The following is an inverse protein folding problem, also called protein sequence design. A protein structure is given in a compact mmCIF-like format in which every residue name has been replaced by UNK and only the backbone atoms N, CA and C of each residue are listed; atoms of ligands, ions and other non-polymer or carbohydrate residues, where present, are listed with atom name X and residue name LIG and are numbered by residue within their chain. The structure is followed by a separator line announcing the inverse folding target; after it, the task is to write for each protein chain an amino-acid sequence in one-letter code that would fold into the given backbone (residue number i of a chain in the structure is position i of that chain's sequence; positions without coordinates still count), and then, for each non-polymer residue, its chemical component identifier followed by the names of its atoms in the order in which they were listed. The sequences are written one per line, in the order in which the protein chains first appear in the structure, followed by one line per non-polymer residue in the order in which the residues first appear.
data_IF_119903784184
#
_entry.id   IF_119903784184
#
_cell.length_a   1.000
_cell.length_b   1.000
_cell.length_c   1.000
_cell.angle_alpha   90.00
_cell.angle_beta   90.00
_cell.angle_gamma   90.00
#
_symmetry.space_group_name_H-M   'P 1'
#
loop_
_entity.id
_entity.type
_entity.pdbx_description
1 polymer ?
#
# COMPACT_ATOMS: atom_id res chain seq x y z
N UNK A 1 -41.26 -45.44 118.44
CA UNK A 1 -40.28 -46.11 117.48
C UNK A 1 -42.29 -46.32 116.56
N UNK A 2 -42.20 -45.28 115.65
CA UNK A 2 -43.83 -45.75 115.21
C UNK A 2 -43.65 -45.17 113.61
N UNK A 3 -44.14 -46.03 112.78
CA UNK A 3 -43.85 -45.70 111.41
C UNK A 3 -44.85 -45.10 110.74
N UNK A 4 -44.19 -44.42 109.89
CA UNK A 4 -45.32 -43.29 108.93
C UNK A 4 -45.82 -44.44 107.97
N UNK A 5 -47.33 -44.16 107.91
CA UNK A 5 -48.35 -45.22 107.01
C UNK A 5 -47.65 -44.88 105.61
N UNK A 6 -47.48 -45.70 105.01
CA UNK A 6 -47.89 -45.56 103.27
C UNK A 6 -49.38 -45.43 102.66
N UNK A 7 -49.87 -44.75 102.67
CA UNK A 7 -51.18 -44.58 101.79
C UNK A 7 -51.36 -45.72 100.45
N UNK A 8 -52.13 -46.39 100.40
CA UNK A 8 -52.62 -46.96 99.04
C UNK A 8 -52.22 -46.70 97.69
N UNK A 9 -51.24 -47.44 97.04
CA UNK A 9 -50.46 -46.85 96.13
C UNK A 9 -51.33 -47.48 94.37
N UNK A 10 -53.08 -47.43 94.49
CA UNK A 10 -53.02 -47.78 93.19
C UNK A 10 -54.47 -46.50 92.79
N UNK A 11 -54.19 -45.56 92.25
CA UNK A 11 -54.76 -44.52 91.32
C UNK A 11 -54.75 -45.19 89.34
N UNK A 12 -55.45 -44.86 88.75
CA UNK A 12 -55.05 -45.05 87.65
C UNK A 12 -54.41 -44.07 87.22
N UNK A 13 -53.08 -44.44 86.64
CA UNK A 13 -52.39 -43.38 85.77
C UNK A 13 -52.59 -43.05 84.60
N UNK A 14 -53.03 -42.16 83.83
CA UNK A 14 -53.26 -41.77 82.96
C UNK A 14 -52.47 -41.19 82.12
N UNK A 15 -51.40 -42.28 81.46
CA UNK A 15 -49.57 -42.43 80.53
C UNK A 15 -49.89 -42.04 79.43
N UNK A 16 -49.79 -41.19 78.72
CA UNK A 16 -49.42 -41.24 77.48
C UNK A 16 -48.89 -41.85 76.78
N UNK A 17 -49.05 -43.10 76.06
CA UNK A 17 -48.15 -43.80 74.86
C UNK A 17 -47.59 -43.45 74.73
N UNK A 18 -46.32 -43.83 74.46
CA UNK A 18 -44.76 -43.47 73.66
C UNK A 18 -45.04 -43.59 72.06
N UNK A 19 -44.91 -42.67 71.64
CA UNK A 19 -44.57 -42.77 70.15
C UNK A 19 -43.54 -44.01 69.62
N UNK A 20 -43.77 -44.43 68.35
CA UNK A 20 -42.84 -44.90 67.66
C UNK A 20 -41.38 -44.39 67.40
N UNK A 21 -41.13 -43.11 67.66
CA UNK A 21 -39.72 -42.38 67.58
C UNK A 21 -39.22 -42.49 69.04
N UNK A 22 -40.02 -42.13 69.90
CA UNK A 22 -39.65 -42.53 71.37
C UNK A 22 -38.98 -43.25 71.45
N UNK A 23 -40.18 -44.59 71.19
CA UNK A 23 -39.61 -46.73 71.18
C UNK A 23 -38.25 -46.60 70.56
N UNK A 24 -38.16 -45.78 69.19
CA UNK A 24 -36.81 -46.02 68.22
C UNK A 24 -35.73 -45.84 69.41
N UNK A 25 -35.84 -44.41 69.63
CA UNK A 25 -34.89 -43.41 70.53
C UNK A 25 -34.20 -44.45 71.92
N UNK A 26 -35.02 -44.76 72.44
CA UNK A 26 -35.14 -45.47 73.74
C UNK A 26 -33.62 -46.78 73.55
N UNK A 27 -33.79 -47.15 72.45
CA UNK A 27 -33.07 -48.35 71.88
C UNK A 27 -31.87 -47.99 71.31
N UNK A 28 -31.11 -46.81 70.70
CA UNK A 28 -30.38 -46.27 70.38
C UNK A 28 -30.19 -45.19 71.31
N UNK A 29 -28.48 -44.87 71.82
CA UNK A 29 -28.19 -44.58 72.53
C UNK A 29 -27.77 -42.78 71.87
N UNK A 30 -27.34 -42.73 70.40
CA UNK A 30 -27.38 -41.74 69.21
C UNK A 30 -28.65 -40.94 69.08
N UNK A 31 -29.44 -41.91 69.19
CA UNK A 31 -30.95 -41.34 68.99
C UNK A 31 -31.74 -40.62 70.39
N UNK A 32 -31.08 -41.75 71.20
CA UNK A 32 -31.82 -40.80 72.89
C UNK A 32 -31.00 -39.46 73.01
N UNK A 33 -29.81 -38.87 72.65
CA UNK A 33 -29.01 -38.20 72.79
C UNK A 33 -29.50 -36.53 72.35
N UNK A 34 -29.84 -37.16 70.80
CA UNK A 34 -29.89 -36.45 69.46
C UNK A 34 -31.99 -35.74 70.13
N UNK A 35 -32.66 -36.89 70.66
CA UNK A 35 -33.75 -36.49 71.12
C UNK A 35 -33.85 -35.52 72.43
N UNK A 36 -33.15 -35.85 73.61
CA UNK A 36 -32.56 -34.81 74.55
C UNK A 36 -32.16 -33.56 73.94
N UNK A 37 -31.32 -33.60 73.43
CA UNK A 37 -31.44 -31.94 72.68
C UNK A 37 -32.16 -31.63 72.27
N UNK A 38 -33.19 -31.88 71.42
CA UNK A 38 -34.02 -31.71 70.24
C UNK A 38 -34.90 -30.95 71.69
N UNK A 39 -35.18 -31.73 72.67
CA UNK A 39 -36.37 -31.47 73.70
C UNK A 39 -35.62 -30.25 74.96
N UNK A 40 -34.49 -29.84 74.93
CA UNK A 40 -33.55 -29.31 75.53
C UNK A 40 -34.37 -28.10 76.05
N UNK A 41 -35.04 -27.61 77.22
CA UNK A 41 -34.96 -26.16 77.29
C UNK A 41 -34.30 -25.26 77.57
N UNK A 42 -34.87 -23.61 76.85
CA UNK A 42 -33.84 -22.44 77.22
C UNK A 42 -33.79 -22.10 75.95
N UNK A 43 -33.30 -20.88 75.80
CA UNK A 43 -33.31 -19.72 74.39
C UNK A 43 -32.05 -20.56 73.68
N UNK A 44 -30.88 -20.85 74.36
CA UNK A 44 -29.65 -21.51 73.41
C UNK A 44 -29.78 -22.97 72.60
N UNK A 45 -30.90 -23.57 73.30
CA UNK A 45 -31.56 -24.80 72.82
C UNK A 45 -32.89 -24.47 71.64
N UNK A 46 -33.30 -23.28 71.98
CA UNK A 46 -34.34 -23.44 70.84
C UNK A 46 -33.73 -22.71 69.53
N UNK A 47 -32.84 -21.85 69.56
CA UNK A 47 -31.84 -21.35 68.75
C UNK A 47 -30.52 -22.43 68.13
N UNK A 48 -30.12 -23.30 68.22
CA UNK A 48 -29.84 -24.40 68.17
C UNK A 48 -30.74 -25.10 67.23
N UNK A 49 -32.15 -25.38 67.69
CA UNK A 49 -32.81 -26.50 66.92
C UNK A 49 -33.62 -25.46 65.54
N UNK A 50 -33.70 -24.20 65.58
CA UNK A 50 -33.96 -23.31 64.57
C UNK A 50 -33.33 -23.06 63.30
N UNK A 51 -31.66 -23.34 63.85
CA UNK A 51 -30.32 -23.17 62.66
C UNK A 51 -30.03 -24.41 62.74
N UNK A 52 -30.54 -25.53 63.23
CA UNK A 52 -30.08 -27.09 62.57
C UNK A 52 -30.65 -27.49 61.24
N UNK A 53 -30.15 -27.69 60.57
CA UNK A 53 -30.31 -28.14 59.14
C UNK A 53 -31.36 -29.40 59.21
N UNK A 54 -32.19 -29.72 57.98
CA UNK A 54 -33.04 -30.57 58.17
C UNK A 54 -32.39 -32.16 57.43
N UNK A 55 -31.56 -31.20 56.68
CA UNK A 55 -31.28 -32.30 55.54
C UNK A 55 -29.49 -32.00 55.70
N UNK A 56 -28.67 -32.65 55.42
CA UNK A 56 -27.23 -31.87 55.24
C UNK A 56 -26.65 -31.35 54.23
N UNK A 57 -27.40 -30.69 52.85
CA UNK A 57 -27.43 -30.38 51.94
C UNK A 57 -27.59 -29.11 52.51
N UNK A 58 -28.29 -28.37 52.80
CA UNK A 58 -28.29 -26.98 53.93
C UNK A 58 -27.14 -26.67 54.67
N UNK A 59 -26.30 -27.33 54.40
CA UNK A 59 -24.77 -27.06 55.14
C UNK A 59 -24.20 -26.11 53.96
N UNK A 60 -24.36 -26.72 52.68
CA UNK A 60 -23.54 -26.20 51.44
C UNK A 60 -24.50 -25.30 50.36
N UNK A 61 -25.71 -25.11 50.83
CA UNK A 61 -26.88 -24.51 50.31
C UNK A 61 -27.84 -23.56 51.14
N UNK A 62 -28.17 -22.35 51.03
CA UNK A 62 -28.81 -21.27 51.68
C UNK A 62 -30.48 -21.96 51.56
N UNK A 63 -30.84 -21.88 52.60
CA UNK A 63 -32.84 -21.92 52.35
C UNK A 63 -33.01 -20.60 50.72
N UNK A 64 -33.96 -20.75 50.63
CA UNK A 64 -34.35 -19.66 48.91
C UNK A 64 -34.67 -18.37 49.57
N UNK A 65 -34.98 -18.68 50.64
CA UNK A 65 -35.20 -17.23 51.53
C UNK A 65 -34.44 -16.45 52.01
N UNK A 66 -33.53 -17.12 52.14
CA UNK A 66 -32.31 -16.38 52.82
C UNK A 66 -31.21 -15.62 52.18
N UNK A 67 -30.76 -14.43 52.03
CA UNK A 67 -30.32 -12.85 51.34
C UNK A 67 -29.22 -13.28 50.82
N UNK A 68 -28.37 -14.74 51.17
CA UNK A 68 -27.10 -15.56 50.20
C UNK A 68 -27.54 -16.84 49.23
N UNK A 69 -28.98 -16.77 48.76
CA UNK A 69 -29.41 -18.36 48.35
C UNK A 69 -29.05 -17.62 46.70
N UNK A 70 -28.36 -18.44 45.85
CA UNK A 70 -28.47 -18.63 44.54
C UNK A 70 -28.96 -19.69 44.04
N UNK A 71 -29.83 -19.43 42.67
CA UNK A 71 -30.03 -21.06 42.08
C UNK A 71 -28.87 -21.49 41.35
N UNK A 72 -28.69 -23.18 41.71
CA UNK A 72 -27.76 -23.93 41.32
C UNK A 72 -27.36 -23.19 39.51
N UNK A 73 -28.25 -23.06 38.90
CA UNK A 73 -28.14 -22.48 37.60
C UNK A 73 -27.55 -21.27 37.41
N UNK A 74 -27.76 -20.34 38.53
CA UNK A 74 -26.54 -19.32 38.43
C UNK A 74 -25.70 -19.31 39.18
N UNK A 75 -25.19 -20.52 40.15
CA UNK A 75 -23.94 -20.60 40.62
C UNK A 75 -22.86 -21.56 39.87
N UNK A 76 -23.93 -22.21 38.69
CA UNK A 76 -22.83 -23.08 37.65
C UNK A 76 -22.82 -22.34 36.09
N UNK A 77 -21.81 -21.75 35.87
CA UNK A 77 -21.83 -21.63 34.17
C UNK A 77 -22.17 -22.99 33.36
N UNK A 78 -23.37 -22.80 33.04
CA UNK A 78 -23.91 -24.18 32.38
C UNK A 78 -23.61 -24.47 30.92
N UNK A 79 -23.16 -22.94 30.16
CA UNK A 79 -22.99 -22.91 28.69
C UNK A 79 -21.19 -23.19 28.35
N UNK A 80 -20.87 -24.22 28.96
CA UNK A 80 -19.59 -24.22 28.53
C UNK A 80 -19.23 -24.93 27.24
N UNK A 81 -20.33 -25.77 26.32
CA UNK A 81 -20.20 -25.66 24.79
C UNK A 81 -20.36 -25.17 24.19
N UNK A 82 -21.15 -23.90 24.51
CA UNK A 82 -21.07 -22.52 23.92
C UNK A 82 -20.44 -21.73 23.96
N UNK A 83 -19.59 -21.60 24.70
CA UNK A 83 -18.09 -20.64 24.83
C UNK A 83 -16.82 -21.60 24.34
N UNK A 84 -17.15 -22.87 23.94
CA UNK A 84 -15.80 -23.98 23.60
C UNK A 84 -16.33 -23.95 21.36
N UNK A 85 -17.69 -23.83 21.29
CA UNK A 85 -18.27 -23.44 19.54
C UNK A 85 -17.70 -22.39 19.48
N UNK A 86 -18.06 -21.13 20.08
CA UNK A 86 -17.53 -19.53 19.84
C UNK A 86 -15.96 -20.06 19.85
N UNK A 87 -15.43 -19.98 20.34
CA UNK A 87 -13.28 -20.40 20.75
C UNK A 87 -13.64 -20.64 18.88
N UNK A 88 -14.07 -22.02 18.98
CA UNK A 88 -13.52 -22.77 17.57
C UNK A 88 -13.70 -21.69 16.48
N UNK A 89 -15.24 -21.37 16.11
CA UNK A 89 -15.42 -20.71 15.03
C UNK A 89 -14.87 -19.35 15.32
N UNK A 90 -14.30 -18.50 16.25
CA UNK A 90 -13.22 -17.60 15.98
C UNK A 90 -12.10 -18.09 15.55
N UNK A 91 -11.22 -19.33 15.87
CA UNK A 91 -10.30 -19.04 15.64
C UNK A 91 -10.06 -19.77 14.02
N UNK A 92 -11.72 -20.72 13.78
CA UNK A 92 -12.03 -20.82 12.37
C UNK A 92 -11.52 -19.26 10.88
N UNK A 93 -12.76 -18.74 11.87
CA UNK A 93 -12.87 -17.39 10.95
C UNK A 93 -11.54 -16.68 10.87
N UNK A 94 -10.63 -16.27 12.21
CA UNK A 94 -9.22 -15.89 11.89
C UNK A 94 -8.96 -16.17 10.73
N UNK A 95 -8.66 -18.06 10.72
CA UNK A 95 -7.71 -18.78 9.61
C UNK A 95 -8.34 -18.09 7.86
N UNK A 96 -9.33 -17.96 8.43
CA UNK A 96 -10.12 -17.62 6.83
C UNK A 96 -9.79 -16.67 6.46
N UNK A 97 -9.88 -15.71 7.29
CA UNK A 97 -9.22 -14.06 7.04
C UNK A 97 -8.16 -13.82 7.02
N UNK A 98 -6.76 -14.73 7.36
CA UNK A 98 -5.76 -14.47 7.23
C UNK A 98 -6.12 -15.20 5.51
N UNK A 99 -6.10 -15.90 5.15
CA UNK A 99 -6.05 -16.73 3.93
C UNK A 99 -6.76 -15.52 2.72
N UNK A 100 -7.71 -15.04 2.95
CA UNK A 100 -8.33 -13.91 2.05
C UNK A 100 -7.57 -12.69 2.10
N UNK A 101 -7.19 -12.09 3.37
CA UNK A 101 -6.12 -10.89 3.32
C UNK A 101 -5.11 -11.01 2.17
N UNK A 102 -4.39 -12.45 2.47
CA UNK A 102 -3.16 -13.19 1.98
C UNK A 102 -3.52 -13.06 -0.01
N UNK A 103 -4.85 -13.62 -0.29
CA UNK A 103 -4.95 -13.62 -1.09
C UNK A 103 -5.38 -12.32 -1.90
N UNK A 104 -5.90 -11.39 -1.37
CA UNK A 104 -6.29 -10.55 -1.93
C UNK A 104 -4.87 -9.34 -1.91
N UNK A 105 -4.41 -9.29 -0.95
CA UNK A 105 -3.11 -8.74 -1.07
C UNK A 105 -1.74 -8.93 -2.70
N UNK A 106 -1.96 -10.48 -2.17
CA UNK A 106 -1.23 -11.18 -3.73
C UNK A 106 -1.89 -10.52 -4.79
N UNK A 107 -3.03 -10.77 -5.56
CA UNK A 107 -3.99 -10.32 -6.04
C UNK A 107 -3.83 -8.75 -6.93
N UNK A 108 -3.76 -7.94 -5.65
CA UNK A 108 -3.44 -6.56 -5.93
C UNK A 108 -1.84 -6.37 -6.55
N UNK A 109 -1.20 -6.83 -5.69
CA UNK A 109 0.09 -6.65 -6.00
C UNK A 109 0.56 -7.08 -7.47
N UNK A 110 0.23 -8.36 -7.71
CA UNK A 110 0.22 -8.59 -8.57
C UNK A 110 -0.25 -7.83 -10.08
N UNK A 111 -1.58 -7.33 -9.86
CA UNK A 111 -1.88 -6.54 -10.65
C UNK A 111 -1.55 -5.08 -11.35
N UNK A 112 -0.78 -4.47 -9.84
CA UNK A 112 -0.06 -3.43 -9.97
C UNK A 112 1.09 -3.76 -10.46
N UNK A 113 1.71 -5.01 -10.45
CA UNK A 113 2.83 -5.06 -10.71
C UNK A 113 2.50 -5.44 -12.72
N UNK A 114 1.69 -5.68 -12.97
CA UNK A 114 1.02 -6.02 -14.76
C UNK A 114 0.98 -4.81 -15.05
N UNK A 115 -0.04 -3.55 -14.86
CA UNK A 115 0.26 -2.38 -14.97
C UNK A 115 1.30 -2.01 -15.53
N UNK A 116 2.61 -1.90 -14.43
CA UNK A 116 3.56 -1.18 -14.22
C UNK A 116 4.25 -1.72 -15.54
N UNK A 117 4.30 -2.93 -15.97
CA UNK A 117 4.96 -3.67 -17.46
C UNK A 117 4.31 -3.17 -18.24
N UNK A 118 2.43 -2.93 -18.68
CA UNK A 118 2.10 -2.83 -19.19
C UNK A 118 2.74 -0.80 -19.78
N UNK A 119 2.36 -0.12 -18.59
CA UNK A 119 2.95 1.10 -18.77
C UNK A 119 4.26 1.33 -19.59
N UNK A 120 5.13 0.20 -19.13
CA UNK A 120 6.44 0.58 -19.76
C UNK A 120 6.84 0.16 -21.14
N UNK A 121 5.86 -1.37 -21.09
CA UNK A 121 5.95 -1.38 -22.56
C UNK A 121 5.10 -0.57 -23.97
N UNK A 122 4.21 0.09 -23.19
CA UNK A 122 3.44 1.01 -23.80
C UNK A 122 4.67 2.35 -24.36
N UNK A 123 5.23 2.91 -23.21
CA UNK A 123 5.96 3.90 -23.38
C UNK A 123 7.19 3.57 -24.43
N UNK A 124 7.86 2.14 -24.51
CA UNK A 124 8.86 2.01 -25.29
C UNK A 124 8.00 1.90 -26.81
N UNK A 125 6.86 1.11 -26.79
CA UNK A 125 6.21 1.00 -28.21
C UNK A 125 5.94 2.98 -29.10
N UNK A 126 5.56 3.57 -27.53
CA UNK A 126 5.27 5.12 -28.19
C UNK A 126 7.10 5.61 -28.63
N UNK A 127 8.16 5.62 -28.13
CA UNK A 127 9.81 5.70 -28.25
C UNK A 127 9.23 5.46 -29.49
N UNK A 128 9.21 4.06 -29.79
CA UNK A 128 10.01 3.72 -31.12
C UNK A 128 9.02 4.11 -32.27
N UNK A 129 7.66 4.13 -32.42
CA UNK A 129 6.87 4.59 -33.08
C UNK A 129 7.18 6.09 -33.29
N UNK A 130 7.65 6.86 -32.66
CA UNK A 130 8.17 8.23 -32.34
C UNK A 130 9.39 8.27 -33.61
N UNK A 131 10.35 7.42 -33.13
CA UNK A 131 12.15 7.43 -33.68
C UNK A 131 11.71 6.64 -35.10
N UNK A 132 10.58 5.80 -35.45
CA UNK A 132 10.06 5.55 -36.98
C UNK A 132 9.82 6.77 -37.60
N UNK A 133 8.75 7.71 -37.29
CA UNK A 133 8.37 8.76 -37.44
C UNK A 133 8.98 9.55 -37.92
N UNK A 134 10.34 10.11 -37.36
CA UNK A 134 11.34 10.82 -36.87
C UNK A 134 12.63 10.27 -38.19
N UNK A 135 12.37 8.96 -38.39
CA UNK A 135 13.03 8.58 -39.47
C UNK A 135 14.82 8.78 -39.30
N UNK A 136 15.06 8.94 -38.27
CA UNK A 136 16.38 9.93 -37.67
C UNK A 136 18.07 8.68 -37.95
N UNK A 137 16.51 7.45 -37.66
CA UNK A 137 17.63 6.20 -37.61
C UNK A 137 18.24 5.73 -39.09
N UNK A 138 17.48 6.18 -40.18
CA UNK A 138 17.59 5.96 -41.77
C UNK A 138 18.46 7.38 -42.14
N UNK A 139 18.32 8.37 -41.08
CA UNK A 139 19.03 10.02 -41.37
C UNK A 139 20.58 9.10 -42.02
N UNK A 140 21.31 9.68 -42.95
CA UNK A 140 22.23 9.12 -43.11
C UNK A 140 23.04 10.79 -42.40
N UNK A 141 24.43 10.19 -41.94
CA UNK A 141 25.50 11.27 -41.47
C UNK A 141 25.65 12.51 -42.43
N UNK A 142 25.30 13.82 -41.89
CA UNK A 142 25.27 14.69 -42.81
C UNK A 142 27.33 15.38 -42.59
N UNK A 143 27.67 16.04 -44.10
CA UNK A 143 29.07 16.45 -44.11
C UNK A 143 29.09 17.86 -42.99
N UNK A 144 30.00 18.24 -41.88
CA UNK A 144 30.24 19.39 -41.26
C UNK A 144 30.56 20.61 -42.34
N UNK A 145 30.49 20.46 -43.87
CA UNK A 145 30.76 21.29 -44.27
C UNK A 145 29.28 21.25 -45.18
N UNK A 146 28.77 23.32 -45.74
CA UNK A 146 27.12 22.79 -45.93
C UNK A 146 27.49 22.24 -47.79
N UNK A 147 28.39 21.89 -48.41
CA UNK A 147 28.05 21.09 -49.52
C UNK A 147 28.45 19.45 -49.86
N UNK A 148 27.32 19.38 -50.52
CA UNK A 148 27.81 17.81 -51.02
C UNK A 148 28.96 17.70 -51.77
N UNK A 149 29.83 16.81 -50.65
CA UNK A 149 31.17 15.91 -51.60
C UNK A 149 31.24 15.43 -52.64
N UNK A 150 29.67 14.76 -53.05
CA UNK A 150 29.97 13.87 -54.70
C UNK A 150 29.58 15.28 -55.26
N UNK A 151 28.55 15.96 -55.55
CA UNK A 151 28.14 16.91 -56.40
C UNK A 151 28.49 17.94 -56.76
N UNK A 152 29.52 18.13 -55.54
CA UNK A 152 29.65 19.58 -54.93
C UNK A 152 28.61 20.50 -55.35
N UNK A 153 27.46 20.65 -55.08
CA UNK A 153 26.49 21.43 -54.51
C UNK A 153 26.41 21.59 -54.05
N UNK A 154 26.25 23.58 -53.36
CA UNK A 154 26.15 23.48 -51.85
C UNK A 154 24.59 23.40 -51.57
N UNK A 155 25.09 23.41 -50.24
CA UNK A 155 23.01 23.22 -49.67
C UNK A 155 22.41 24.01 -49.85
N UNK A 156 20.68 24.17 -49.94
CA UNK A 156 19.69 25.09 -49.70
C UNK A 156 19.61 25.66 -48.10
N UNK A 157 20.49 25.40 -47.34
CA UNK A 157 20.94 25.97 -46.19
C UNK A 157 21.55 27.86 -46.26
N UNK A 158 21.28 28.49 -45.99
CA UNK A 158 21.86 30.00 -45.01
C UNK A 158 23.34 29.28 -45.14
N UNK A 159 23.72 28.42 -44.86
CA UNK A 159 25.37 28.34 -44.59
C UNK A 159 26.05 27.76 -45.82
N UNK A 160 25.21 27.07 -46.52
CA UNK A 160 25.36 26.81 -47.60
C UNK A 160 25.69 28.46 -48.76
N UNK A 161 24.84 29.27 -48.75
CA UNK A 161 24.66 29.80 -49.54
C UNK A 161 25.86 31.38 -48.94
N UNK A 162 26.11 31.34 -47.69
CA UNK A 162 27.25 31.93 -47.33
C UNK A 162 28.54 31.65 -47.99
N UNK A 163 28.64 29.73 -47.68
CA UNK A 163 29.69 29.44 -48.44
C UNK A 163 30.04 29.62 -50.17
N UNK A 164 28.66 29.58 -50.69
CA UNK A 164 28.73 29.80 -51.99
C UNK A 164 28.96 31.25 -52.54
N UNK A 165 28.62 32.35 -51.73
CA UNK A 165 29.16 33.58 -51.60
C UNK A 165 30.21 34.04 -51.62
N UNK A 166 30.87 33.12 -50.43
CA UNK A 166 32.25 33.35 -50.35
C UNK A 166 32.96 32.84 -51.28
N UNK A 167 33.43 31.64 -51.93
CA UNK A 167 33.39 31.18 -52.72
C UNK A 167 33.52 32.03 -54.29
N UNK A 168 32.64 32.60 -54.65
CA UNK A 168 32.27 33.35 -56.03
C UNK A 168 33.09 34.37 -55.59
N UNK A 169 33.11 35.37 -54.40
CA UNK A 169 33.81 36.21 -54.22
C UNK A 169 35.12 36.18 -54.36
N UNK A 170 36.08 34.58 -53.98
CA UNK A 170 37.12 34.28 -54.41
C UNK A 170 37.51 34.09 -56.04
N UNK A 171 36.80 33.70 -56.51
CA UNK A 171 36.57 33.74 -58.14
C UNK A 171 36.74 34.96 -58.79
N UNK A 172 35.73 35.82 -58.18
CA UNK A 172 36.26 37.35 -58.83
C UNK A 172 37.10 38.02 -58.69
N UNK A 173 37.73 37.90 -56.88
CA UNK A 173 39.13 38.65 -57.03
C UNK A 173 39.87 37.57 -57.66
N UNK A 174 40.10 36.56 -58.17
CA UNK A 174 40.89 36.03 -59.21
C UNK A 174 40.80 36.50 -60.44
N UNK A 175 39.61 36.71 -61.06
CA UNK A 175 39.37 37.05 -62.26
C UNK A 175 39.59 38.58 -62.50
N UNK A 176 39.67 39.64 -61.45
CA UNK A 176 40.21 40.89 -61.41
C UNK A 176 41.58 40.76 -61.24
N UNK A 177 42.26 39.82 -60.73
CA UNK A 177 44.01 40.11 -60.72
C UNK A 177 44.07 39.61 -62.02
N UNK A 178 43.68 38.76 -62.65
CA UNK A 178 44.07 38.35 -63.87
C UNK A 178 43.64 39.40 -64.96
N UNK A 179 42.67 40.00 -64.91
CA UNK A 179 42.59 41.56 -66.10
C UNK A 179 43.59 42.73 -65.39
N UNK A 180 43.65 42.51 -64.22
CA UNK A 180 44.46 43.42 -63.67
C UNK A 180 46.63 43.16 -64.17
N UNK A 181 46.97 42.10 -64.15
CA UNK A 181 48.00 41.33 -64.75
C UNK A 181 48.15 41.70 -66.08
N UNK A 182 47.09 41.24 -66.89
CA UNK A 182 46.96 41.32 -67.78
C UNK A 182 46.77 43.10 -68.99
N UNK A 183 46.15 43.60 -67.84
CA UNK A 183 46.60 44.80 -68.03
C UNK A 183 47.75 45.71 -67.84
N UNK A 184 48.45 45.28 -66.85
CA UNK A 184 49.61 45.38 -65.92
C UNK A 184 50.68 45.03 -66.84
N UNK A 185 50.20 43.65 -67.26
CA UNK A 185 51.93 42.77 -67.85
C UNK A 185 52.42 43.27 -69.10
N UNK A 186 51.65 44.02 -69.97
CA UNK A 186 51.82 44.12 -71.14
C UNK A 186 51.75 45.64 -71.57
N UNK A 187 52.01 46.93 -70.69
CA UNK A 187 51.58 48.02 -70.48
C UNK A 187 52.82 48.90 -71.50
N UNK A 188 53.91 48.20 -71.86
CA UNK A 188 55.16 48.90 -72.59
C UNK A 188 54.61 49.31 -74.29
N UNK A 189 53.38 48.29 -74.44
CA UNK A 189 53.29 48.18 -76.15
C UNK A 189 51.60 47.92 -76.20
N UNK A 190 50.97 48.92 -77.34
CA UNK A 190 49.32 48.62 -77.71
C UNK A 190 49.63 47.34 -77.77
N UNK A 191 49.85 45.56 -77.95
CA UNK A 191 50.00 44.61 -78.76
C UNK A 191 50.69 43.76 -78.45
N UNK A 192 50.48 42.00 -78.49
CA UNK A 192 50.82 41.16 -77.42
C UNK A 192 51.88 40.71 -78.14
N UNK A 193 53.22 41.49 -77.19
CA UNK A 193 54.85 40.88 -77.99
C UNK A 193 55.07 39.67 -78.97
N UNK A 194 54.74 38.56 -78.34
CA UNK A 194 54.76 37.51 -79.23
C UNK A 194 54.02 36.75 -80.71
N UNK A 195 52.50 37.80 -80.51
CA UNK A 195 51.98 37.18 -81.66
C UNK A 195 51.70 38.53 -83.12
N UNK A 196 51.79 39.74 -82.31
CA UNK A 196 51.53 41.10 -82.80
C UNK A 196 50.19 41.50 -82.87
N UNK A 197 49.17 41.18 -82.17
CA UNK A 197 47.90 41.17 -82.21
C UNK A 197 47.42 42.44 -81.33
N UNK A 198 46.39 43.16 -81.65
CA UNK A 198 46.27 44.19 -80.58
C UNK A 198 45.33 43.32 -79.57
N UNK A 199 45.66 43.98 -78.31
CA UNK A 199 44.80 43.52 -76.83
C UNK A 199 43.38 44.13 -76.99
N UNK A 200 42.39 42.97 -77.11
CA UNK A 200 41.11 43.46 -76.74
C UNK A 200 41.17 43.52 -75.10
N UNK A 201 40.60 44.76 -74.52
CA UNK A 201 40.28 45.14 -73.58
C UNK A 201 39.18 44.35 -73.31
N UNK A 202 39.62 43.25 -72.11
CA UNK A 202 38.68 42.76 -71.06
C UNK A 202 37.84 43.42 -70.92
N UNK A 203 36.60 43.00 -70.72
CA UNK A 203 35.18 43.45 -70.10
C UNK A 203 35.38 43.37 -68.69
N UNK A 204 34.67 44.67 -67.84
CA UNK A 204 34.94 44.89 -66.31
C UNK A 204 33.93 43.39 -65.91
N UNK A 205 35.29 42.47 -64.53
CA UNK A 205 34.52 41.64 -64.10
C UNK A 205 33.64 42.27 -63.27
N UNK A 206 32.34 41.99 -63.01
CA UNK A 206 30.90 41.94 -62.30
C UNK A 206 31.18 40.91 -60.80
N UNK A 207 31.20 41.83 -59.93
CA UNK A 207 30.90 41.17 -58.75
C UNK A 207 29.72 40.60 -58.24
N UNK A 208 29.72 39.28 -57.92
CA UNK A 208 28.40 38.64 -57.44
C UNK A 208 27.94 38.80 -56.49
N UNK A 209 26.36 39.16 -56.67
CA UNK A 209 25.68 39.32 -55.73
C UNK A 209 25.50 38.71 -54.57
N UNK A 210 25.11 38.43 -53.59
CA UNK A 210 24.55 38.01 -52.18
C UNK A 210 22.84 37.42 -53.16
N UNK A 211 22.71 36.25 -52.81
CA UNK A 211 21.52 35.92 -52.77
C UNK A 211 20.40 36.78 -51.68
N UNK A 212 18.97 36.88 -53.00
CA UNK A 212 17.74 37.32 -51.60
C UNK A 212 17.89 36.75 -50.10
N UNK A 213 17.98 35.58 -50.29
CA UNK A 213 17.54 34.69 -48.87
C UNK A 213 18.52 35.20 -48.02
N UNK A 214 20.06 35.35 -48.49
CA UNK A 214 20.97 35.81 -47.34
C UNK A 214 21.01 37.33 -47.12
N UNK A 215 20.51 38.31 -48.04
CA UNK A 215 20.41 39.46 -48.08
C UNK A 215 19.64 39.72 -46.89
N UNK A 216 18.18 38.95 -47.06
CA UNK A 216 17.27 38.96 -46.05
C UNK A 216 17.82 39.05 -44.54
N UNK A 217 18.30 37.31 -44.13
CA UNK A 217 18.84 36.87 -43.05
C UNK A 217 19.85 38.23 -42.50
N UNK A 218 20.88 38.74 -43.31
CA UNK A 218 21.79 39.82 -42.39
C UNK A 218 20.96 41.06 -42.42
N UNK A 219 19.98 41.89 -43.08
CA UNK A 219 19.20 42.70 -42.60
C UNK A 219 18.34 42.43 -41.00
N UNK A 220 17.74 41.29 -41.27
CA UNK A 220 17.05 40.68 -39.55
C UNK A 220 18.21 40.61 -38.63
N UNK A 221 19.39 40.47 -38.55
CA UNK A 221 20.30 40.26 -37.62
C UNK A 221 21.02 41.65 -37.26
N UNK A 222 20.95 42.62 -38.35
CA UNK A 222 21.48 43.83 -37.87
C UNK A 222 20.16 44.86 -37.16
N UNK A 223 18.67 44.56 -37.79
CA UNK A 223 17.66 44.70 -37.41
C UNK A 223 17.51 44.48 -35.65
N UNK A 224 18.10 43.46 -35.08
CA UNK A 224 18.29 43.42 -34.02
C UNK A 224 19.06 44.65 -32.98
N UNK A 225 18.69 45.84 -33.13
CA UNK A 225 19.22 46.65 -31.68
C UNK A 225 18.54 47.45 -30.94
#
# INVERSE_FOLDING_TARGET
MDRVPQGPSSGFKNIKPMTRKERRALKDKVALEKQRLMNRTGLAAKMYRENAPENPSELLTLKPDAAGFMADADRFHSDTAGEEFLKRKAAYNRKQDIYNNTRNTRAVNEEARWKKIESSKHQEEVYWARQRELGVKSAKNKSCVPYDPLTLQYDDTHDGERLRYADDMVRYRAAVRAVNMARHGDTRVGYNIINGIGHERGGDVVPPEKSEYLKHYEDQKDGRK
#
